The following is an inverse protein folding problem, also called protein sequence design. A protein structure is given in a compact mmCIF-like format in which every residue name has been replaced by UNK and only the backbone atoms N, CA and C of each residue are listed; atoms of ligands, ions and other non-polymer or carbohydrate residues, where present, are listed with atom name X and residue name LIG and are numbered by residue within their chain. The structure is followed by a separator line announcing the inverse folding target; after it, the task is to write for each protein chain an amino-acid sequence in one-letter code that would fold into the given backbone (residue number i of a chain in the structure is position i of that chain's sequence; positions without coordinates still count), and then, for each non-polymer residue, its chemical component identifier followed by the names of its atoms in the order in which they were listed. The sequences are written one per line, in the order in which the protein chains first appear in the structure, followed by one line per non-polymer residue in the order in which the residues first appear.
data_IF_960895075469
#
_entry.id   IF_960895075469
#
_cell.length_a   1.000
_cell.length_b   1.000
_cell.length_c   1.000
_cell.angle_alpha   90.00
_cell.angle_beta   90.00
_cell.angle_gamma   90.00
#
_symmetry.space_group_name_H-M   'P 1'
#
loop_
_entity.id
_entity.type
_entity.pdbx_description
1 polymer ?
#
# COMPACT_ATOMS: atom_id res chain seq x y z
N UNK A 1 -0.47 25.14 -5.70
CA UNK A 1 -1.02 26.09 -5.16
C UNK A 1 -2.94 25.93 -5.19
N UNK A 2 -3.55 24.85 -4.89
CA UNK A 2 -4.85 25.21 -4.59
C UNK A 2 -5.42 26.51 -4.09
N UNK A 3 -6.28 27.47 -4.83
CA UNK A 3 -6.84 28.73 -4.40
C UNK A 3 -8.22 27.82 -3.77
N UNK A 4 -8.50 28.43 -2.64
CA UNK A 4 -9.64 27.95 -1.83
C UNK A 4 -10.70 28.78 -2.66
N UNK A 5 -11.58 28.68 -3.58
CA UNK A 5 -12.79 29.45 -4.05
C UNK A 5 -13.50 30.53 -2.80
N UNK A 6 -13.68 31.56 -2.48
CA UNK A 6 -14.27 32.43 -1.17
C UNK A 6 -13.31 32.59 0.01
N UNK A 7 -11.83 32.50 -0.04
CA UNK A 7 -11.51 32.77 1.07
C UNK A 7 -9.86 34.00 0.10
N UNK A 8 -9.80 35.22 1.03
CA UNK A 8 -8.88 35.68 0.18
C UNK A 8 -7.30 35.43 1.20
N UNK A 9 -7.39 34.60 1.28
CA UNK A 9 -6.39 33.68 1.90
C UNK A 9 -5.71 32.90 0.44
N UNK A 10 -5.01 33.65 -0.55
CA UNK A 10 -4.28 32.92 -1.37
C UNK A 10 -3.03 32.52 -0.87
N UNK A 11 -2.73 31.07 -1.30
CA UNK A 11 -1.64 30.67 -0.93
C UNK A 11 -0.79 29.69 0.15
N UNK A 12 -2.02 29.07 0.36
CA UNK A 12 -1.81 27.99 1.51
C UNK A 12 -1.37 26.56 1.05
N UNK A 13 -0.51 25.68 1.10
CA UNK A 13 -0.39 24.77 0.50
C UNK A 13 -1.34 23.94 1.08
N UNK A 14 -2.11 23.21 0.16
CA UNK A 14 -2.90 21.60 0.93
C UNK A 14 -2.07 20.32 0.45
N UNK A 15 -2.16 20.47 -1.06
CA UNK A 15 -1.47 19.25 -1.03
C UNK A 15 0.11 19.13 -2.31
N UNK A 16 1.48 18.79 -2.14
CA UNK A 16 1.97 19.13 -3.46
C UNK A 16 2.36 17.09 -3.51
N UNK A 17 2.70 16.85 -4.67
CA UNK A 17 3.15 15.16 -4.29
C UNK A 17 4.13 15.54 -5.86
N UNK A 18 4.73 14.63 -5.30
CA UNK A 18 6.08 14.94 -6.70
C UNK A 18 6.69 13.00 -6.69
N UNK A 19 6.19 12.53 -7.25
CA UNK A 19 6.53 11.06 -7.80
C UNK A 19 7.07 10.94 -9.50
N UNK A 20 7.69 9.68 -9.24
CA UNK A 20 8.53 9.07 -10.24
C UNK A 20 8.95 7.46 -9.92
N UNK A 21 8.50 6.73 -11.09
CA UNK A 21 8.84 5.43 -11.08
C UNK A 21 9.63 5.02 -12.28
N UNK A 22 9.97 3.91 -12.04
CA UNK A 22 11.13 3.32 -13.06
C UNK A 22 10.82 1.40 -12.94
N UNK A 23 10.09 1.53 -14.52
CA UNK A 23 9.65 0.47 -14.53
C UNK A 23 11.07 -0.50 -15.59
N UNK A 24 11.44 -1.81 -14.89
CA UNK A 24 12.72 -2.36 -16.00
C UNK A 24 12.46 -3.70 -15.97
N UNK A 25 12.13 -4.46 -17.33
CA UNK A 25 12.41 -5.44 -17.40
C UNK A 25 14.10 -6.30 -17.77
N UNK A 26 14.63 -6.78 -16.96
CA UNK A 26 15.82 -7.19 -16.62
C UNK A 26 16.14 -8.40 -17.95
N UNK A 27 15.30 -9.42 -17.38
CA UNK A 27 14.64 -10.61 -18.59
C UNK A 27 13.95 -11.34 -18.17
N UNK A 28 13.15 -12.05 -19.40
CA UNK A 28 12.14 -12.90 -19.75
C UNK A 28 11.61 -12.94 -18.50
N UNK A 29 12.45 -13.47 -17.70
CA UNK A 29 11.93 -14.03 -16.04
C UNK A 29 11.33 -12.83 -15.02
N UNK A 30 12.49 -11.73 -14.80
CA UNK A 30 13.00 -10.51 -13.94
C UNK A 30 12.31 -9.32 -14.19
N UNK A 31 11.37 -8.67 -13.59
CA UNK A 31 10.45 -7.47 -13.70
C UNK A 31 11.20 -6.56 -11.95
N UNK A 32 11.64 -5.12 -12.40
CA UNK A 32 11.80 -4.55 -11.23
C UNK A 32 10.93 -3.18 -11.43
N UNK A 33 10.24 -2.75 -10.37
CA UNK A 33 9.84 -1.18 -10.66
C UNK A 33 10.33 -0.70 -8.90
N UNK A 34 11.22 0.76 -9.26
CA UNK A 34 11.47 1.12 -7.88
C UNK A 34 10.45 2.54 -8.50
N UNK A 35 10.00 2.99 -7.10
CA UNK A 35 8.97 4.26 -7.35
C UNK A 35 9.56 5.05 -6.00
N UNK A 36 9.56 6.49 -6.14
CA UNK A 36 9.92 7.42 -5.20
C UNK A 36 8.75 8.58 -5.50
N UNK A 37 8.05 8.57 -3.88
CA UNK A 37 6.91 10.01 -3.66
C UNK A 37 7.57 10.57 -2.65
N UNK A 38 7.84 11.71 -3.07
CA UNK A 38 7.88 13.05 -1.96
C UNK A 38 6.35 13.92 -1.77
N UNK A 39 5.84 13.61 -0.39
CA UNK A 39 4.17 13.98 -0.50
C UNK A 39 4.52 14.96 0.64
N UNK A 40 3.86 16.39 0.27
CA UNK A 40 3.64 17.18 1.65
C UNK A 40 2.35 17.88 1.41
N UNK A 41 1.47 17.54 2.66
CA UNK A 41 -0.28 17.69 2.67
C UNK A 41 -0.26 18.74 3.86
N UNK A 42 -1.29 19.66 4.00
CA UNK A 42 -1.37 20.23 5.22
C UNK A 42 -2.80 19.46 5.28
N UNK A 43 -2.43 18.75 6.95
CA UNK A 43 -4.02 18.26 7.43
C UNK A 43 -4.66 18.97 8.24
N UNK A 44 -4.81 20.05 8.05
CA UNK A 44 -5.59 21.24 8.91
C UNK A 44 -6.68 22.13 7.77
N UNK A 45 -6.40 21.64 6.15
CA UNK A 45 -6.58 21.96 5.02
C UNK A 45 -6.78 23.40 4.93
N UNK A 46 -5.45 24.01 5.53
CA UNK A 46 -5.02 25.11 4.84
C UNK A 46 -5.18 25.97 5.96
N UNK A 47 -5.87 25.67 7.22
CA UNK A 47 -6.19 26.56 8.41
C UNK A 47 -4.43 26.95 9.26
N UNK A 48 -3.69 26.21 9.58
CA UNK A 48 -2.82 26.47 9.72
C UNK A 48 -1.25 26.44 8.75
N UNK A 49 -0.36 27.01 9.18
CA UNK A 49 0.82 26.44 8.19
C UNK A 49 2.26 25.34 8.47
N UNK A 50 0.81 24.07 9.09
CA UNK A 50 1.61 23.07 9.26
C UNK A 50 1.37 22.00 7.83
N UNK A 51 2.32 21.76 7.74
CA UNK A 51 2.27 20.79 6.55
C UNK A 51 3.29 19.35 6.77
N UNK A 52 2.65 18.60 6.37
CA UNK A 52 3.76 16.80 6.95
C UNK A 52 4.36 16.58 5.51
N UNK A 53 5.66 16.53 5.46
CA UNK A 53 6.15 15.97 4.44
C UNK A 53 6.59 14.56 4.76
N UNK A 54 6.40 14.00 3.59
CA UNK A 54 7.01 12.63 3.41
C UNK A 54 7.11 11.99 2.76
N UNK A 55 8.77 11.06 3.18
CA UNK A 55 9.09 10.48 1.73
C UNK A 55 8.60 9.01 1.57
N UNK A 56 8.48 8.60 0.46
CA UNK A 56 7.96 7.02 0.46
C UNK A 56 8.81 6.26 -0.65
N UNK A 57 9.74 5.34 -0.52
CA UNK A 57 10.36 4.11 -1.18
C UNK A 57 9.65 3.01 -1.58
N UNK A 58 9.34 2.37 -3.11
CA UNK A 58 8.60 1.24 -3.33
C UNK A 58 10.12 0.68 -4.50
N UNK A 59 10.03 -0.64 -3.55
CA UNK A 59 10.60 -1.53 -4.57
C UNK A 59 9.86 -2.85 -4.79
N UNK A 60 9.33 -2.66 -5.66
CA UNK A 60 8.74 -4.16 -6.84
C UNK A 60 9.32 -5.31 -7.48
N UNK A 61 9.65 -6.41 -6.79
CA UNK A 61 10.29 -7.71 -7.74
C UNK A 61 9.56 -8.24 -8.25
N UNK A 62 9.32 -8.42 -9.13
CA UNK A 62 9.01 -9.97 -9.92
C UNK A 62 9.66 -10.80 -10.26
N UNK A 63 9.49 -11.80 -10.18
CA UNK A 63 10.87 -13.19 -10.66
C UNK A 63 9.52 -14.23 -10.82
N UNK A 64 9.45 -15.08 -12.09
CA UNK A 64 9.15 -16.00 -12.67
C UNK A 64 9.78 -17.11 -12.98
N UNK A 65 9.92 -18.52 -11.58
CA UNK A 65 10.67 -19.19 -11.89
C UNK A 65 10.35 -20.34 -13.20
N UNK A 66 9.17 -20.43 -13.15
CA UNK A 66 8.22 -21.26 -14.15
C UNK A 66 7.02 -20.46 -14.73
N UNK A 67 6.98 -21.28 -16.20
CA UNK A 67 5.42 -20.24 -16.46
C UNK A 67 4.33 -20.31 -15.47
N UNK A 68 4.47 -21.47 -14.46
CA UNK A 68 3.12 -21.68 -13.60
C UNK A 68 3.70 -20.94 -12.07
N UNK A 69 4.73 -20.70 -12.15
CA UNK A 69 5.22 -20.55 -11.09
C UNK A 69 5.89 -19.30 -10.50
N UNK A 70 5.36 -18.22 -9.87
CA UNK A 70 6.56 -16.37 -9.81
C UNK A 70 5.77 -16.05 -8.03
N UNK A 71 7.05 -15.85 -8.42
CA UNK A 71 7.43 -14.73 -6.77
C UNK A 71 7.28 -13.38 -7.04
N UNK A 72 6.31 -12.50 -5.91
CA UNK A 72 6.86 -11.47 -5.98
C UNK A 72 6.98 -10.76 -4.47
N UNK A 73 8.02 -9.69 -4.65
CA UNK A 73 8.87 -9.35 -3.08
C UNK A 73 8.40 -7.88 -3.23
N UNK A 74 7.42 -6.70 -2.58
CA UNK A 74 7.39 -5.59 -1.85
C UNK A 74 7.71 -5.10 -1.01
N UNK A 75 8.63 -3.67 -1.03
CA UNK A 75 9.54 -3.41 -0.09
C UNK A 75 8.72 -1.96 0.05
N UNK A 76 8.58 -1.57 1.00
CA UNK A 76 8.46 -0.32 0.97
C UNK A 76 8.91 0.56 2.52
N UNK A 77 9.39 1.88 2.11
CA UNK A 77 10.07 2.58 3.26
C UNK A 77 9.14 3.98 3.13
N UNK A 78 8.73 3.74 4.35
CA UNK A 78 8.31 5.80 4.50
C UNK A 78 9.00 6.41 5.68
N UNK A 79 9.39 7.74 5.15
CA UNK A 79 10.38 8.73 6.35
C UNK A 79 9.35 9.66 6.46
N UNK A 80 9.06 10.09 7.75
CA UNK A 80 7.85 11.49 8.13
C UNK A 80 8.62 11.60 9.57
N UNK A 81 8.70 13.32 9.72
CA UNK A 81 8.92 13.96 10.99
C UNK A 81 7.75 13.54 12.18
N UNK A 82 6.34 14.08 11.28
CA UNK A 82 4.76 14.07 11.95
C UNK A 82 4.36 13.45 11.97
N UNK A 83 3.30 12.44 12.42
CA UNK A 83 2.20 11.86 13.13
C UNK A 83 3.30 10.40 13.99
N UNK A 84 2.72 9.13 13.35
CA UNK A 84 3.57 7.93 13.71
C UNK A 84 5.45 7.87 12.95
N UNK A 85 5.79 8.34 12.28
CA UNK A 85 7.23 8.66 12.38
C UNK A 85 7.66 7.75 10.78
N UNK A 86 8.29 7.23 10.97
CA UNK A 86 8.64 6.27 9.62
C UNK A 86 8.62 4.84 9.84
N UNK A 87 7.83 4.07 8.56
CA UNK A 87 7.60 2.93 8.56
C UNK A 87 8.21 1.96 7.32
N UNK A 88 8.03 0.61 8.06
CA UNK A 88 8.35 -0.16 6.70
C UNK A 88 7.38 -1.10 6.57
N UNK A 89 7.03 -1.78 5.47
CA UNK A 89 6.26 -2.47 4.91
C UNK A 89 7.09 -3.55 3.55
N UNK A 90 7.22 -4.93 4.03
CA UNK A 90 7.45 -5.90 3.30
C UNK A 90 5.93 -7.34 2.96
N UNK A 91 6.10 -7.21 1.58
CA UNK A 91 4.81 -8.00 0.94
C UNK A 91 5.31 -9.25 0.37
N UNK A 92 5.45 -10.38 0.25
CA UNK A 92 5.99 -11.41 -0.17
C UNK A 92 4.53 -12.62 -1.07
N UNK A 93 5.14 -12.42 -2.13
CA UNK A 93 3.37 -13.20 -3.23
C UNK A 93 4.25 -14.24 -3.44
N UNK A 94 3.24 -15.51 -3.59
CA UNK A 94 3.89 -16.34 -4.52
C UNK A 94 2.28 -17.07 -5.08
N UNK A 95 2.54 -16.87 -6.39
CA UNK A 95 1.68 -17.46 -7.39
C UNK A 95 1.87 -18.90 -7.62
N UNK A 96 1.14 -20.15 -7.97
CA UNK A 96 0.89 -21.31 -8.63
C UNK A 96 -0.21 -20.89 -9.68
N UNK A 97 0.07 -20.65 -10.22
CA UNK A 97 -0.73 -20.77 -12.00
C UNK A 97 -1.28 -22.39 -11.96
N UNK A 98 -3.32 -22.42 -12.78
CA UNK A 98 -3.66 -21.39 -12.81
C UNK A 98 -4.36 -21.07 -11.48
N UNK A 99 -4.57 -21.36 -10.81
CA UNK A 99 -5.46 -20.76 -9.66
C UNK A 99 -4.54 -20.35 -7.93
N UNK A 100 -4.00 -20.59 -7.67
CA UNK A 100 -3.28 -20.73 -6.44
C UNK A 100 -2.59 -19.31 -5.93
N UNK A 101 -2.96 -18.44 -4.69
CA UNK A 101 -2.22 -17.59 -4.60
C UNK A 101 -1.75 -17.32 -3.27
N UNK A 102 -0.36 -17.02 -2.51
CA UNK A 102 -0.74 -17.35 -1.02
C UNK A 102 0.17 -16.02 -0.79
N UNK A 103 -0.23 -15.27 0.05
CA UNK A 103 0.77 -14.06 0.45
C UNK A 103 1.10 -13.80 2.06
N UNK A 104 2.11 -13.38 2.26
CA UNK A 104 2.42 -13.00 3.35
C UNK A 104 2.92 -11.27 3.74
N UNK A 105 2.29 -10.50 4.41
CA UNK A 105 3.15 -8.98 4.24
C UNK A 105 3.23 -8.66 5.67
N UNK A 106 3.98 -7.37 5.96
CA UNK A 106 4.56 -6.73 7.51
C UNK A 106 4.80 -5.65 7.21
N UNK A 107 3.62 -4.86 8.16
CA UNK A 107 3.94 -3.18 7.80
C UNK A 107 4.43 -3.02 9.47
N UNK A 108 6.00 -2.38 9.78
CA UNK A 108 6.39 -2.49 10.95
C UNK A 108 6.03 -0.49 11.11
N UNK A 109 6.27 -0.29 12.37
CA UNK A 109 5.92 1.57 12.62
C UNK A 109 7.92 1.29 13.69
N UNK A 110 8.46 1.89 13.21
CA UNK A 110 9.62 1.54 13.62
C UNK A 110 10.08 3.29 14.43
N UNK A 111 8.87 3.95 13.70
CA UNK A 111 9.78 5.24 14.07
C UNK A 111 8.59 6.10 15.56
N UNK A 112 7.80 4.91 15.87
CA UNK A 112 6.76 6.34 17.14
C UNK A 112 5.98 4.52 18.08
N UNK A 113 5.46 3.58 17.39
CA UNK A 113 4.62 2.75 17.98
C UNK A 113 5.53 1.62 18.10
N UNK A 114 6.56 1.51 17.47
CA UNK A 114 7.18 0.08 17.21
C UNK A 114 5.90 -1.27 16.99
N UNK A 115 4.93 -1.16 16.44
CA UNK A 115 4.19 -1.98 16.26
C UNK A 115 4.11 -2.86 15.24
N UNK A 116 3.89 -4.07 14.80
CA UNK A 116 3.57 -5.28 13.15
C UNK A 116 2.61 -4.95 13.99
N UNK A 117 2.03 -4.85 11.96
CA UNK A 117 0.81 -5.04 11.49
C UNK A 117 1.17 -6.03 10.36
N UNK A 118 1.47 -7.06 10.62
CA UNK A 118 1.47 -8.75 9.75
C UNK A 118 0.15 -9.53 9.45
N UNK A 119 0.16 -9.54 8.29
CA UNK A 119 -1.08 -10.27 7.62
C UNK A 119 -0.14 -11.47 7.09
N UNK A 120 -1.32 -12.99 6.34
CA UNK A 120 -1.16 -14.12 5.79
C UNK A 120 -1.83 -14.30 4.94
N UNK A 121 -1.69 -15.05 4.05
CA UNK A 121 -3.58 -15.38 3.26
C UNK A 121 -3.06 -16.02 2.07
N UNK A 122 -4.26 -16.62 1.44
CA UNK A 122 -4.53 -17.67 0.62
C UNK A 122 -5.52 -17.46 -0.04
N UNK A 123 -5.32 -17.41 -1.88
CA UNK A 123 -6.28 -17.07 -2.70
C UNK A 123 -6.70 -18.26 -3.60
N UNK A 124 -7.66 -18.53 -3.96
CA UNK A 124 -8.30 -19.51 -5.24
C UNK A 124 -9.11 -18.75 -6.07
N UNK A 125 -8.49 -19.16 -7.79
CA UNK A 125 -10.01 -18.50 -8.16
C UNK A 125 -9.27 -19.92 -9.45
N UNK A 126 -10.61 -19.22 -9.77
CA UNK A 126 -11.55 -20.66 -10.96
C UNK A 126 -12.40 -19.82 -11.74
N UNK A 127 -11.99 -19.62 -13.48
CA UNK A 127 -12.84 -18.76 -14.15
C UNK A 127 -13.06 -17.28 -13.36
N UNK A 128 -14.16 -17.53 -13.13
CA UNK A 128 -14.35 -15.13 -12.96
C UNK A 128 -14.66 -15.24 -11.45
N UNK A 129 -14.48 -16.23 -10.34
CA UNK A 129 -14.31 -16.26 -9.52
C UNK A 129 -13.63 -16.58 -8.53
N UNK A 130 -13.37 -15.13 -7.33
CA UNK A 130 -11.72 -15.58 -6.55
C UNK A 130 -12.52 -15.62 -5.48
N UNK A 131 -12.07 -17.16 -4.64
CA UNK A 131 -12.28 -17.04 -3.28
C UNK A 131 -10.66 -16.91 -2.21
N UNK A 132 -11.22 -15.90 -1.51
CA UNK A 132 -9.75 -15.54 -0.43
C UNK A 132 -10.11 -15.17 0.83
N UNK A 133 -9.34 -15.92 1.44
CA UNK A 133 -9.11 -16.36 3.47
C UNK A 133 -7.55 -15.07 3.58
N UNK A 134 -8.05 -14.92 5.10
CA UNK A 134 -6.41 -14.26 5.49
C UNK A 134 -6.92 -14.18 7.26
N UNK A 135 -5.15 -14.18 7.65
CA UNK A 135 -5.53 -13.98 8.95
C UNK A 135 -4.42 -12.56 9.59
N UNK A 136 -4.63 -11.59 10.00
CA UNK A 136 -3.29 -10.68 10.78
C UNK A 136 -3.78 -9.91 11.66
N UNK A 137 -3.15 -9.27 11.87
CA UNK A 137 -3.61 -8.07 12.59
C UNK A 137 -3.60 -6.53 11.51
N UNK A 138 -4.49 -5.80 11.42
CA UNK A 138 -5.01 -5.21 10.63
C UNK A 138 -4.86 -4.08 11.38
N UNK A 139 -4.33 -2.25 10.83
CA UNK A 139 -4.20 -1.33 11.27
C UNK A 139 -5.58 -0.64 11.13
N UNK A 140 -5.45 0.71 12.39
CA UNK A 140 -7.18 1.44 12.03
C UNK A 140 -7.00 2.23 10.69
N UNK A 141 -7.90 2.29 10.09
CA UNK A 141 -8.02 3.18 9.20
C UNK A 141 -9.21 3.13 7.87
N UNK A 142 -9.10 3.05 6.54
CA UNK A 142 -9.98 3.12 5.81
C UNK A 142 -10.04 1.94 4.97
N UNK A 143 -10.42 0.84 4.66
CA UNK A 143 -10.77 -0.34 3.74
C UNK A 143 -11.61 0.75 2.73
N UNK A 144 -11.18 0.21 1.49
CA UNK A 144 -12.01 0.74 0.19
C UNK A 144 -12.29 -0.28 -0.83
N UNK A 145 -13.08 -1.33 -0.64
CA UNK A 145 -13.67 -2.16 -1.84
C UNK A 145 -14.71 -1.96 -3.04
N UNK A 146 -14.80 -2.06 -3.96
CA UNK A 146 -15.91 -2.20 -4.82
C UNK A 146 -16.34 -0.46 -5.06
N UNK A 147 -15.52 0.64 -5.09
CA UNK A 147 -15.77 2.37 -4.56
C UNK A 147 -16.75 2.36 -3.24
N UNK A 148 -16.35 1.61 -2.48
CA UNK A 148 -16.94 1.85 -0.84
C UNK A 148 -15.94 1.81 -0.06
N UNK A 149 -15.56 3.21 0.74
CA UNK A 149 -14.73 3.10 1.61
C UNK A 149 -15.57 2.91 2.85
N UNK A 150 -15.14 2.29 3.72
CA UNK A 150 -15.27 2.25 5.43
C UNK A 150 -13.94 2.40 6.19
N UNK A 151 -14.07 3.36 7.25
CA UNK A 151 -13.26 2.95 8.45
C UNK A 151 -13.77 1.84 9.71
N UNK A 152 -12.63 1.21 9.50
CA UNK A 152 -12.20 -0.07 10.53
C UNK A 152 -11.75 0.22 11.43
N UNK A 153 -11.56 -0.14 12.58
CA UNK A 153 -10.71 0.02 14.01
C UNK A 153 -9.75 -0.81 14.18
N UNK A 154 -8.97 -0.75 14.46
CA UNK A 154 -7.58 -2.25 14.05
C UNK A 154 -7.93 -2.62 14.98
N UNK A 155 -7.98 -4.19 14.41
CA UNK A 155 -7.82 -5.27 14.93
C UNK A 155 -7.22 -6.90 14.70
N UNK A 156 -7.19 -7.79 15.13
CA UNK A 156 -6.30 -8.84 15.01
C UNK A 156 -7.70 -9.88 14.93
N UNK A 157 -7.66 -10.63 13.46
CA UNK A 157 -8.81 -11.77 13.29
C UNK A 157 -8.85 -12.20 11.92
N UNK A 158 -9.23 -12.70 11.40
CA UNK A 158 -9.61 -13.86 10.09
C UNK A 158 -10.40 -12.90 9.25
N UNK A 159 -10.16 -12.58 8.06
CA UNK A 159 -11.23 -12.27 6.81
C UNK A 159 -11.26 -12.97 5.66
N UNK A 160 -12.28 -13.04 5.20
CA UNK A 160 -12.53 -14.09 3.90
C UNK A 160 -13.28 -13.26 2.89
N UNK A 161 -13.30 -13.55 1.93
CA UNK A 161 -13.81 -12.59 0.80
C UNK A 161 -13.87 -13.43 -0.63
N UNK A 162 -15.64 -13.34 -1.19
CA UNK A 162 -15.53 -13.76 -2.55
C UNK A 162 -15.97 -12.89 -3.48
N UNK A 163 -15.35 -13.12 -4.54
CA UNK A 163 -15.48 -11.58 -5.58
C UNK A 163 -15.67 -12.43 -7.33
N UNK A 164 -17.03 -11.96 -7.44
CA UNK A 164 -16.91 -13.08 -8.86
C UNK A 164 -17.13 -11.45 -10.17
N UNK A 165 -17.06 -11.47 -11.51
CA UNK A 165 -17.40 -10.74 -12.36
C UNK A 165 -18.38 -11.40 -13.80
N UNK A 166 -19.31 -10.79 -13.73
CA UNK A 166 -19.77 -11.52 -14.73
C UNK A 166 -20.31 -10.66 -16.76
#
# INVERSE_FOLDING_TARGET
TLAQEGTAQAGNLLFRDFSFDIEKQWTKQFKMVLMYSMQEYNPTYGNFKTTWLSNIVVADLLYKWTPTFSTRLELQYLTTKEDKKDWMAALLEVNFAPHWSIWGSDMYNHGSTKMHYYNVGVSYTKGRTRLAAGYGRYKDGFICSGGVCRQIPQYTGANFSITTSF
#
